data_IF_088850119167
#
_entry.id   IF_088850119167
#
_cell.length_a   1.000
_cell.length_b   1.000
_cell.length_c   1.000
_cell.angle_alpha   90.00
_cell.angle_beta   90.00
_cell.angle_gamma   90.00
#
_symmetry.space_group_name_H-M   'P 1'
#
loop_
_entity.id
_entity.type
_entity.pdbx_description
1 polymer ?
#
# COMPACT_ATOMS: atom_id res chain seq x y z
N UNK A 1 -11.24 10.18 -1.11
CA UNK A 1 -11.50 9.35 -0.12
C UNK A 1 -11.82 9.49 1.22
N UNK A 2 -11.23 9.96 1.84
CA UNK A 2 -12.20 10.30 3.20
C UNK A 2 -13.84 11.30 3.36
N UNK A 3 -13.53 12.27 2.11
CA UNK A 3 -14.71 13.23 1.35
C UNK A 3 -15.88 12.18 1.05
N UNK A 4 -15.43 10.95 0.25
CA UNK A 4 -15.87 10.30 -0.42
C UNK A 4 -16.26 8.88 0.57
N UNK A 5 -16.47 9.62 2.31
CA UNK A 5 -17.16 8.23 2.74
C UNK A 5 -16.52 6.99 3.26
N UNK A 6 -15.19 7.11 3.15
CA UNK A 6 -13.97 5.75 3.58
C UNK A 6 -13.32 6.16 4.62
N UNK A 7 -13.67 5.81 5.80
CA UNK A 7 -13.16 5.49 7.27
C UNK A 7 -12.13 4.69 7.70
N UNK A 8 -11.47 3.74 6.78
CA UNK A 8 -10.42 3.18 7.29
C UNK A 8 -9.47 2.75 6.16
N UNK A 9 -8.31 3.96 6.06
CA UNK A 9 -7.70 3.96 4.85
C UNK A 9 -6.20 3.29 5.60
N UNK A 10 -5.70 2.84 4.59
CA UNK A 10 -4.33 1.92 5.19
C UNK A 10 -3.21 2.22 4.08
N UNK A 11 -2.18 3.07 3.85
CA UNK A 11 -1.34 3.79 3.14
C UNK A 11 -0.07 3.09 3.10
N UNK A 12 0.60 2.36 2.27
CA UNK A 12 1.77 1.47 2.28
C UNK A 12 2.85 2.37 1.00
N UNK A 13 3.66 2.29 1.65
CA UNK A 13 5.18 2.62 0.47
C UNK A 13 6.45 1.86 1.40
N UNK A 14 7.21 1.91 0.39
CA UNK A 14 8.67 0.78 1.19
C UNK A 14 9.32 2.29 1.80
N UNK A 15 9.38 3.15 1.07
CA UNK A 15 10.14 4.15 1.59
C UNK A 15 9.89 4.66 2.87
N UNK A 16 10.73 4.77 4.23
CA UNK A 16 10.44 5.38 5.53
C UNK A 16 10.49 7.18 5.15
N UNK A 17 10.86 7.14 4.42
CA UNK A 17 11.42 9.06 4.09
C UNK A 17 9.64 9.39 3.63
N UNK A 18 9.48 8.42 2.58
CA UNK A 18 7.80 8.96 2.26
C UNK A 18 6.62 8.53 3.03
N UNK A 19 6.95 7.30 4.35
CA UNK A 19 6.41 7.30 5.02
C UNK A 19 5.88 8.28 6.31
N UNK A 20 7.50 8.54 6.73
CA UNK A 20 7.32 10.09 7.96
C UNK A 20 7.01 10.78 7.63
N UNK A 21 7.54 11.34 5.51
CA UNK A 21 6.63 13.11 5.22
C UNK A 21 4.81 13.11 5.73
N UNK A 22 4.31 11.55 5.23
CA UNK A 22 3.10 11.71 5.03
C UNK A 22 2.26 11.61 6.64
N UNK A 23 2.79 11.14 7.44
CA UNK A 23 2.60 10.76 8.80
C UNK A 23 2.40 12.32 9.10
N UNK A 24 3.50 13.34 9.35
CA UNK A 24 3.75 14.61 9.46
C UNK A 24 2.83 15.48 8.73
N UNK A 25 2.63 15.26 7.31
CA UNK A 25 1.72 16.03 6.93
C UNK A 25 0.04 15.98 6.92
N UNK A 26 0.09 14.65 7.38
CA UNK A 26 -1.56 14.05 7.67
C UNK A 26 -1.99 13.71 9.20
N UNK A 27 -0.69 14.33 10.53
CA UNK A 27 -0.78 14.27 11.74
C UNK A 27 -2.13 14.30 12.00
N UNK A 28 -2.85 15.26 12.15
CA UNK A 28 -4.49 15.34 12.57
C UNK A 28 -5.43 14.75 11.71
N UNK A 29 -5.19 13.88 11.03
CA UNK A 29 -6.39 12.94 10.38
C UNK A 29 -6.12 11.31 10.60
N UNK A 30 -6.63 11.05 11.98
CA UNK A 30 -6.67 9.51 12.76
C UNK A 30 -6.91 8.62 11.88
N UNK A 31 -7.56 8.88 10.77
CA UNK A 31 -8.15 7.64 9.83
C UNK A 31 -7.61 7.53 8.77
N UNK A 32 -6.35 8.20 8.85
CA UNK A 32 -5.46 7.88 7.50
C UNK A 32 -3.76 7.31 8.40
N UNK A 33 -4.05 6.08 7.77
CA UNK A 33 -2.74 5.10 9.01
C UNK A 33 -1.53 5.39 7.53
N UNK A 34 -0.42 5.10 7.84
CA UNK A 34 0.93 5.14 6.80
C UNK A 34 1.53 3.78 7.40
N UNK A 35 2.12 3.25 6.95
CA UNK A 35 2.99 2.09 7.20
C UNK A 35 4.13 2.20 6.48
N UNK A 36 5.23 1.95 6.91
CA UNK A 36 6.05 1.35 5.99
C UNK A 36 6.36 -0.21 5.44
N UNK A 37 6.05 -0.37 4.34
CA UNK A 37 6.08 -1.87 3.92
C UNK A 37 6.21 -2.03 2.70
N UNK A 38 6.58 -3.52 2.26
CA UNK A 38 6.81 -3.56 0.69
C UNK A 38 5.83 -4.43 0.26
N UNK A 39 5.05 -3.87 -1.20
CA UNK A 39 4.15 -4.16 -1.73
C UNK A 39 3.98 -6.07 -2.33
N UNK A 40 5.31 -5.65 -2.33
CA UNK A 40 5.60 -8.00 -2.47
C UNK A 40 5.51 -8.49 -1.72
N UNK A 41 5.55 -7.99 0.02
CA UNK A 41 5.47 -8.88 1.03
C UNK A 41 4.60 -7.78 1.93
N UNK A 42 3.17 -8.28 1.85
CA UNK A 42 2.25 -8.10 3.17
C UNK A 42 1.70 -8.53 4.08
N UNK A 43 2.66 -9.34 4.49
CA UNK A 43 1.97 -10.45 5.44
C UNK A 43 1.72 -9.99 6.95
N UNK A 44 1.59 -8.95 7.10
CA UNK A 44 0.97 -8.00 8.33
C UNK A 44 -0.56 -7.75 8.16
N UNK A 45 -0.89 -8.06 6.99
CA UNK A 45 -2.37 -8.14 7.05
C UNK A 45 -2.49 -9.60 6.19
N UNK A 46 -4.15 -9.95 6.85
CA UNK A 46 -5.12 -11.03 6.42
C UNK A 46 -5.33 -11.15 5.23
N UNK A 47 -5.84 -12.18 4.47
CA UNK A 47 -6.69 -12.34 3.44
C UNK A 47 -7.84 -11.94 3.70
N UNK A 48 -8.40 -10.74 2.41
CA UNK A 48 -9.16 -10.64 2.12
C UNK A 48 -9.88 -9.26 3.35
N UNK A 49 -8.56 -8.95 3.37
CA UNK A 49 -8.65 -7.59 4.71
C UNK A 49 -9.68 -6.15 4.12
N UNK A 50 -8.93 -6.16 2.97
CA UNK A 50 -9.47 -4.39 2.62
C UNK A 50 -10.71 -5.23 1.00
N UNK A 51 -11.50 -4.06 1.38
CA UNK A 51 -12.52 -3.99 0.09
C UNK A 51 -12.08 -3.10 -0.86
N UNK A 52 -11.36 -2.20 -1.10
CA UNK A 52 -10.55 -1.89 -1.95
C UNK A 52 -9.18 -1.66 -2.04
N UNK A 53 -8.35 -2.03 -2.97
CA UNK A 53 -6.80 -1.73 -3.19
C UNK A 53 -6.64 -0.42 -4.56
N UNK A 54 -5.95 0.41 -4.11
CA UNK A 54 -5.57 1.60 -4.83
C UNK A 54 -3.83 1.50 -5.36
N UNK A 55 -3.55 1.20 -6.20
CA UNK A 55 -1.97 1.10 -6.83
C UNK A 55 -1.98 2.94 -7.48
N UNK A 56 -0.98 3.14 -6.79
CA UNK A 56 -1.01 4.57 -7.20
C UNK A 56 0.52 5.25 -7.84
N UNK A 57 0.31 4.65 -8.92
CA UNK A 57 1.95 4.49 -9.93
C UNK A 57 2.93 3.62 -8.93
N UNK A 58 2.58 2.61 -8.22
CA UNK A 58 3.82 2.40 -7.82
C UNK A 58 4.34 0.25 -9.13
N UNK A 59 3.03 -0.14 -9.54
CA UNK A 59 3.53 -1.04 -10.63
C UNK A 59 4.58 -0.31 -11.55
N UNK A 60 4.12 0.64 -12.06
CA UNK A 60 5.37 0.85 -13.06
C UNK A 60 6.68 1.03 -12.65
N UNK A 61 7.04 1.30 -11.24
CA UNK A 61 8.17 1.55 -10.99
C UNK A 61 8.48 0.11 -10.49
N UNK A 62 7.30 -0.51 -9.70
CA UNK A 62 7.93 -2.10 -10.01
C UNK A 62 9.02 -3.28 -11.15
N UNK A 63 7.80 -2.67 -12.00
CA UNK A 63 8.26 -2.99 -13.58
C UNK A 63 9.79 -2.84 -13.83
N UNK A 64 10.10 -1.82 -13.54
CA UNK A 64 11.58 -1.07 -13.96
C UNK A 64 12.66 -1.51 -13.19
N UNK A 65 12.34 -2.29 -11.73
CA UNK A 65 13.14 -3.52 -10.92
C UNK A 65 14.02 -4.27 -12.06
N UNK A 66 14.78 -4.96 -11.21
CA UNK A 66 15.94 -5.84 -11.71
C UNK A 66 15.12 -7.24 -12.22
N UNK A 67 14.52 -7.49 -10.66
CA UNK A 67 13.30 -8.59 -10.37
C UNK A 67 12.20 -8.45 -11.09
N UNK A 68 11.86 -7.27 -12.04
CA UNK A 68 10.75 -6.78 -12.77
C UNK A 68 9.59 -7.88 -12.49
N UNK A 69 9.61 -9.28 -13.45
CA UNK A 69 8.60 -9.69 -13.24
C UNK A 69 8.55 -10.71 -12.34
N UNK A 70 9.22 -11.29 -12.20
CA UNK A 70 9.01 -11.66 -10.11
C UNK A 70 8.31 -10.57 -9.10
N UNK A 71 9.13 -9.33 -9.03
CA UNK A 71 8.22 -8.38 -8.36
C UNK A 71 7.06 -8.19 -8.55
N UNK A 72 6.67 -8.08 -9.95
CA UNK A 72 5.26 -8.22 -10.09
C UNK A 72 4.29 -9.16 -10.05
N UNK A 73 4.62 -9.97 -10.36
CA UNK A 73 4.14 -11.02 -9.97
C UNK A 73 3.56 -11.22 -8.34
N UNK A 74 4.97 -11.02 -7.22
CA UNK A 74 4.71 -11.12 -6.14
C UNK A 74 3.82 -10.21 -5.50
N UNK A 75 3.60 -8.57 -5.74
CA UNK A 75 2.96 -7.54 -5.77
C UNK A 75 1.37 -8.15 -6.00
N UNK A 76 1.35 -8.69 -7.77
CA UNK A 76 -0.57 -9.01 -7.82
C UNK A 76 -0.59 -9.94 -7.29
N UNK A 77 0.09 -11.12 -6.66
CA UNK A 77 -0.46 -12.12 -5.69
C UNK A 77 -0.80 -11.30 -4.16
N UNK A 78 -0.24 -10.52 -3.66
CA UNK A 78 -0.06 -10.14 -2.15
C UNK A 78 -1.59 -9.03 -2.80
N UNK A 79 -1.70 -8.73 -3.41
CA UNK A 79 -3.05 -7.44 -3.73
C UNK A 79 -3.82 -8.27 -4.21
N UNK A 80 -4.12 -9.90 -4.73
CA UNK A 80 -5.25 -10.31 -5.01
C UNK A 80 -5.47 -10.84 -3.67
N UNK A 81 -4.12 -11.16 -2.98
CA UNK A 81 -4.83 -12.02 -1.32
C UNK A 81 -5.33 -11.17 -0.35
N UNK A 82 -5.20 -9.67 -0.17
CA UNK A 82 -5.90 -9.07 0.94
C UNK A 82 -7.27 -7.97 0.58
N UNK A 83 -7.34 -8.69 -0.96
CA UNK A 83 -8.29 -7.88 -1.09
C UNK A 83 -9.52 -8.58 -1.34
N UNK A 84 -11.08 -8.78 -0.74
CA UNK A 84 -12.31 -9.34 -1.06
C UNK A 84 -12.65 -9.78 -2.19
#
# INVERSE_FOLDING_TARGET
MLDSGYTDITNIDASSVCINKMKEIYKDKPNLKYLQMNVCDMKLFKNGEFDLIIDKACLDSIVCSEDSLKNVEEMLCETSRVLK
#
